data_IF_289380071426
#
_entry.id   IF_289380071426
#
_cell.length_a   1.000
_cell.length_b   1.000
_cell.length_c   1.000
_cell.angle_alpha   90.00
_cell.angle_beta   90.00
_cell.angle_gamma   90.00
#
_symmetry.space_group_name_H-M   'P 1'
#
loop_
_entity.id
_entity.type
_entity.pdbx_description
1 polymer ?
#
# COMPACT_ATOMS: atom_id res chain seq x y z
N UNK A 1 18.96 17.37 -13.25
CA UNK A 1 17.96 17.06 -13.00
C UNK A 1 17.39 15.87 -12.23
N UNK A 2 16.91 16.03 -11.19
CA UNK A 2 15.94 15.05 -10.13
C UNK A 2 14.93 14.28 -11.22
N UNK A 3 14.93 13.05 -10.75
CA UNK A 3 13.59 12.00 -11.43
C UNK A 3 11.88 12.30 -10.79
N UNK A 4 11.58 13.22 -11.92
CA UNK A 4 10.02 12.57 -11.56
C UNK A 4 9.59 11.50 -11.22
N UNK A 5 8.04 11.76 -10.08
CA UNK A 5 7.39 10.96 -9.49
C UNK A 5 5.95 10.17 -10.18
N UNK A 6 5.75 9.02 -10.15
CA UNK A 6 4.19 8.74 -10.23
C UNK A 6 4.24 8.11 -9.41
N UNK A 7 2.90 8.63 -9.05
CA UNK A 7 2.09 8.74 -7.07
C UNK A 7 0.57 8.10 -7.16
N UNK A 8 0.25 6.80 -7.01
CA UNK A 8 -0.44 6.26 -7.00
C UNK A 8 -1.27 6.46 -5.69
N UNK A 9 -2.85 6.79 -5.70
CA UNK A 9 -3.33 7.77 -4.86
C UNK A 9 -4.53 6.65 -4.21
N UNK A 10 -4.55 5.99 -3.04
CA UNK A 10 -5.65 5.21 -2.60
C UNK A 10 -6.34 6.37 -1.53
N UNK A 11 -7.81 5.93 -2.04
CA UNK A 11 -8.64 6.68 -1.06
C UNK A 11 -9.24 5.52 0.32
N UNK A 12 -8.41 5.59 1.20
CA UNK A 12 -9.76 4.60 2.19
C UNK A 12 -10.70 4.83 2.81
N UNK A 13 -11.70 4.22 2.74
CA UNK A 13 -13.10 3.94 3.59
C UNK A 13 -13.34 2.53 4.22
N UNK A 14 -13.04 2.71 5.56
CA UNK A 14 -13.97 1.80 6.41
C UNK A 14 -12.96 0.42 5.57
N UNK A 15 -11.58 0.83 5.95
CA UNK A 15 -10.55 -0.42 5.58
C UNK A 15 -10.51 -0.75 4.28
N UNK A 16 -11.35 -0.71 3.15
CA UNK A 16 -11.25 -0.60 1.92
C UNK A 16 -10.93 0.69 0.77
N UNK A 17 -10.11 0.19 -0.07
CA UNK A 17 -9.91 1.57 -1.19
C UNK A 17 -11.46 1.45 -1.96
N UNK A 18 -11.41 2.89 -1.55
CA UNK A 18 -12.88 3.12 -2.53
C UNK A 18 -12.42 3.92 -4.13
N UNK A 19 -13.56 4.31 -4.69
CA UNK A 19 -13.03 5.15 -5.64
C UNK A 19 -14.72 5.80 -6.13
N UNK A 20 -14.54 7.04 -6.12
CA UNK A 20 -16.12 7.73 -7.01
C UNK A 20 -15.20 9.02 -7.29
N UNK A 21 -16.27 10.19 -8.25
CA UNK A 21 -16.15 11.31 -8.72
C UNK A 21 -16.68 12.34 -7.51
N UNK A 22 -15.45 13.52 -7.21
CA UNK A 22 -15.71 14.20 -6.47
C UNK A 22 -16.07 13.71 -4.83
N UNK A 23 -15.78 12.76 -4.72
CA UNK A 23 -16.34 11.82 -3.21
C UNK A 23 -17.51 11.32 -3.16
N UNK A 24 -17.95 11.30 -4.28
CA UNK A 24 -19.68 11.19 -4.88
C UNK A 24 -19.65 9.21 -5.64
N UNK A 25 -20.73 8.76 -4.84
CA UNK A 25 -20.70 7.38 -5.59
C UNK A 25 -20.11 6.50 -5.24
N UNK A 26 -19.13 5.98 -4.16
CA UNK A 26 -18.10 5.56 -3.78
C UNK A 26 -18.14 3.64 -4.42
N UNK A 27 -17.40 3.46 -5.17
CA UNK A 27 -17.70 1.74 -5.72
C UNK A 27 -15.88 1.68 -4.20
N UNK A 28 -16.12 0.05 -4.12
CA UNK A 28 -15.14 -0.83 -3.69
C UNK A 28 -13.98 -0.67 -5.07
N UNK A 29 -13.08 -0.93 -4.85
CA UNK A 29 -12.03 -0.70 -5.68
C UNK A 29 -10.19 -2.03 -4.98
N UNK A 30 -10.83 -2.70 -4.28
CA UNK A 30 -10.14 -3.95 -3.80
C UNK A 30 -9.55 -3.65 -2.14
N UNK A 31 -8.62 -4.46 -1.94
CA UNK A 31 -8.45 -4.69 -0.89
C UNK A 31 -6.59 -3.60 -1.09
N UNK A 32 -6.44 -2.65 0.25
CA UNK A 32 -5.45 -1.50 0.32
C UNK A 32 -4.00 -2.18 -0.07
N UNK A 33 -3.78 -3.75 0.50
CA UNK A 33 -2.54 -3.99 0.83
C UNK A 33 -2.24 -4.40 -0.89
N UNK A 34 -2.76 -5.12 -0.84
CA UNK A 34 -3.18 -5.97 -2.72
C UNK A 34 -3.04 -4.91 -3.57
N UNK A 35 -3.30 -3.50 -3.42
CA UNK A 35 -3.00 -2.33 -4.40
C UNK A 35 -2.21 -1.81 -4.18
N UNK A 36 -1.35 -1.71 -2.91
CA UNK A 36 -0.20 -1.52 -2.97
C UNK A 36 1.06 -1.89 -3.24
N UNK A 37 1.16 -3.49 -2.77
CA UNK A 37 2.09 -4.28 -3.51
C UNK A 37 2.23 -4.29 -5.09
N UNK A 38 0.83 -4.40 -5.75
CA UNK A 38 0.38 -4.40 -7.12
C UNK A 38 1.03 -2.72 -7.68
N UNK A 39 1.12 -2.03 -7.33
CA UNK A 39 1.33 -0.60 -7.75
C UNK A 39 3.08 -0.82 -7.12
N UNK A 40 3.93 -1.16 -6.31
CA UNK A 40 5.17 -1.06 -6.23
C UNK A 40 5.68 -1.94 -7.23
N UNK A 41 5.08 -3.41 -7.54
CA UNK A 41 5.25 -4.08 -8.82
C UNK A 41 5.45 -3.80 -9.85
N UNK A 42 4.73 -3.08 -10.08
CA UNK A 42 5.00 -1.45 -11.37
C UNK A 42 5.27 -0.91 -11.59
N UNK A 43 6.14 -0.20 -10.34
CA UNK A 43 7.21 0.10 -10.82
C UNK A 43 6.31 2.01 -10.02
N UNK A 44 5.53 2.06 -8.99
CA UNK A 44 4.97 3.28 -8.46
C UNK A 44 6.44 3.88 -7.36
N UNK A 45 6.92 5.24 -8.00
CA UNK A 45 7.75 5.65 -7.03
C UNK A 45 7.38 6.08 -5.65
N UNK A 46 6.41 5.96 -5.17
CA UNK A 46 5.55 6.50 -3.87
C UNK A 46 3.95 5.80 -3.77
N UNK A 47 3.45 5.66 -3.16
CA UNK A 47 1.87 5.90 -2.84
C UNK A 47 1.35 6.96 -1.69
N UNK A 48 0.21 7.58 -1.86
CA UNK A 48 -0.47 7.96 -0.73
C UNK A 48 -2.08 7.27 -0.45
N UNK A 49 -1.98 7.23 0.53
CA UNK A 49 -3.53 6.40 1.16
C UNK A 49 -3.58 7.31 1.84
N UNK A 50 -5.69 7.69 1.67
CA UNK A 50 -5.89 8.89 2.48
C UNK A 50 -7.17 8.42 3.13
N UNK A 51 -7.17 8.33 4.34
CA UNK A 51 -8.60 7.74 4.84
C UNK A 51 -9.32 9.10 4.93
N UNK A 52 -11.04 8.12 4.31
CA UNK A 52 -12.21 8.91 4.40
C UNK A 52 -13.25 8.85 4.99
N UNK A 53 -13.02 7.95 6.15
CA UNK A 53 -13.63 7.05 7.07
C UNK A 53 -14.05 8.50 7.92
N UNK A 54 -15.01 8.69 8.00
CA UNK A 54 -16.15 9.38 9.53
C UNK A 54 -16.25 8.78 10.66
N UNK A 55 -15.86 8.37 11.29
CA UNK A 55 -16.57 7.32 12.40
C UNK A 55 -14.90 7.17 13.46
N UNK A 56 -15.28 7.14 14.72
CA UNK A 56 -14.20 7.33 15.93
C UNK A 56 -13.23 6.28 16.00
N UNK A 57 -13.50 4.71 15.67
CA UNK A 57 -12.47 4.01 15.49
C UNK A 57 -11.26 3.69 14.26
N UNK A 58 -11.21 4.87 14.30
CA UNK A 58 -9.87 5.33 12.83
C UNK A 58 -8.51 4.94 13.39
N UNK A 59 -7.97 5.14 14.56
CA UNK A 59 -7.05 4.99 14.53
C UNK A 59 -6.10 3.68 14.52
N UNK A 60 -6.86 2.34 14.95
CA UNK A 60 -6.15 1.46 14.82
C UNK A 60 -6.53 0.69 13.69
N UNK A 61 -7.54 0.77 13.04
CA UNK A 61 -7.35 0.68 11.55
C UNK A 61 -6.49 1.29 10.53
N UNK A 62 -6.45 2.69 10.41
CA UNK A 62 -5.41 2.97 9.98
C UNK A 62 -4.00 3.18 10.40
N UNK A 63 -3.64 2.64 11.79
CA UNK A 63 -2.47 2.41 12.28
C UNK A 63 -1.85 0.65 11.57
N UNK A 64 -2.88 -0.54 11.77
CA UNK A 64 -3.17 -1.99 11.29
C UNK A 64 -3.02 -1.65 9.44
N UNK A 65 -3.39 -0.76 8.91
CA UNK A 65 -3.20 -0.94 7.75
C UNK A 65 -1.70 -0.17 7.34
N UNK A 66 -1.16 0.68 7.89
CA UNK A 66 0.23 1.67 7.76
C UNK A 66 1.42 -0.22 8.17
N UNK A 67 1.22 -1.04 8.94
CA UNK A 67 1.98 -1.59 9.61
C UNK A 67 2.21 -2.40 8.30
N UNK A 68 0.48 -3.14 8.25
CA UNK A 68 0.78 -4.31 7.11
C UNK A 68 1.62 -3.73 5.73
N UNK A 69 1.02 -2.64 5.03
CA UNK A 69 1.68 -1.78 4.16
C UNK A 69 3.53 -1.97 3.78
N UNK A 70 3.62 -1.15 5.38
CA UNK A 70 5.28 -1.15 5.48
C UNK A 70 5.97 -2.49 5.27
N UNK A 71 4.86 -3.66 5.81
CA UNK A 71 5.38 -5.10 5.81
C UNK A 71 5.99 -5.55 4.23
N UNK A 72 5.34 -4.96 3.46
CA UNK A 72 4.69 -5.53 2.16
C UNK A 72 5.94 -4.73 1.20
N UNK A 73 6.39 -3.21 1.32
CA UNK A 73 6.62 -2.58 0.31
C UNK A 73 7.79 -1.98 0.89
N UNK A 74 9.13 -1.64 -0.59
CA UNK A 74 9.88 -0.91 -0.04
C UNK A 74 10.14 0.64 -0.54
N UNK A 75 9.21 1.21 -1.59
CA UNK A 75 8.62 2.46 -1.94
C UNK A 75 8.45 3.25 -0.93
N UNK A 76 8.56 4.80 -1.00
CA UNK A 76 7.77 5.57 0.52
C UNK A 76 6.70 5.31 0.30
N UNK A 77 5.90 5.68 1.29
CA UNK A 77 4.54 5.97 1.11
C UNK A 77 3.97 7.25 2.51
N UNK A 78 2.93 7.81 2.07
CA UNK A 78 2.25 9.08 2.74
C UNK A 78 0.91 8.75 3.30
N UNK A 79 0.83 9.20 4.28
CA UNK A 79 -0.74 8.67 4.85
C UNK A 79 -1.42 10.08 5.37
N UNK A 80 -2.47 10.38 4.55
CA UNK A 80 -3.27 11.31 4.85
C UNK A 80 -4.90 11.27 5.24
N UNK A 81 -5.44 12.05 5.72
CA UNK A 81 -7.05 11.51 6.23
C UNK A 81 -6.93 11.79 7.80
N UNK A 82 -7.65 12.92 8.55
CA UNK A 82 -8.12 12.64 9.97
C UNK A 82 -6.68 12.74 10.91
N UNK A 83 -5.58 13.38 10.27
CA UNK A 83 -4.46 13.88 10.83
C UNK A 83 -4.44 15.10 11.68
N UNK A 84 -4.83 15.36 13.36
CA UNK A 84 -5.10 16.81 13.72
C UNK A 84 -3.55 16.61 14.98
N UNK A 85 -3.01 16.04 15.46
CA UNK A 85 -2.43 15.97 16.36
C UNK A 85 -0.96 15.47 16.16
N UNK A 86 0.15 16.24 17.18
CA UNK A 86 1.36 15.56 17.38
C UNK A 86 1.50 14.00 17.38
N UNK A 87 0.43 13.72 17.99
CA UNK A 87 0.49 12.19 18.32
C UNK A 87 -0.19 11.14 17.19
N UNK A 88 -0.84 11.79 16.51
CA UNK A 88 -1.60 11.28 14.80
C UNK A 88 -0.47 10.95 14.50
N UNK A 89 0.27 11.89 13.87
CA UNK A 89 1.56 12.04 13.27
C UNK A 89 2.38 11.02 13.51
N UNK A 90 2.97 11.11 14.98
CA UNK A 90 3.64 9.86 15.54
C UNK A 90 3.12 8.70 15.26
N UNK A 91 2.10 8.59 16.06
CA UNK A 91 1.26 6.83 15.56
C UNK A 91 1.46 6.53 14.43
N UNK A 92 1.48 7.26 13.04
CA UNK A 92 1.30 7.07 11.83
C UNK A 92 2.60 6.76 11.29
N UNK A 93 3.51 7.49 11.52
CA UNK A 93 5.30 7.21 11.39
C UNK A 93 5.45 6.00 12.04
N UNK A 94 5.63 5.75 13.43
CA UNK A 94 5.70 4.71 13.86
C UNK A 94 5.60 3.28 13.89
N UNK A 95 4.00 3.64 12.67
CA UNK A 95 3.93 2.13 12.10
C UNK A 95 4.45 1.84 10.89
N UNK A 96 4.71 2.56 10.81
CA UNK A 96 5.85 2.45 9.27
C UNK A 96 5.96 3.41 8.04
N UNK A 97 4.91 4.40 7.81
CA UNK A 97 4.54 5.49 7.05
C UNK A 97 6.04 6.40 7.36
N UNK A 98 6.56 6.53 5.64
CA UNK A 98 7.43 7.28 5.59
C UNK A 98 6.98 9.20 5.77
N UNK A 99 5.86 9.43 5.69
CA UNK A 99 5.60 10.82 5.69
C UNK A 99 3.80 10.68 6.21
N UNK A 100 3.62 12.05 6.30
CA UNK A 100 2.12 12.49 6.62
C UNK A 100 1.99 13.52 5.92
N UNK A 101 0.13 13.63 5.40
CA UNK A 101 -0.15 14.55 4.15
C UNK A 101 -1.77 15.13 5.46
N UNK A 102 -1.03 16.57 5.95
CA UNK A 102 -1.66 17.55 6.97
C UNK A 102 -2.48 18.30 6.07
N UNK A 103 -3.87 18.33 5.91
CA UNK A 103 -4.94 19.89 4.96
C UNK A 103 -4.95 20.21 6.37
N UNK A 104 -6.61 20.22 6.62
CA UNK A 104 -7.48 21.31 7.48
C UNK A 104 -7.21 21.37 8.82
N UNK A 105 -6.21 20.13 9.59
CA UNK A 105 -5.72 20.77 10.58
C UNK A 105 -4.49 21.70 10.76
N UNK A 106 -3.78 21.72 9.70
CA UNK A 106 -2.83 22.30 9.28
C UNK A 106 -2.79 23.78 9.11
N UNK A 107 -3.81 23.93 8.00
CA UNK A 107 -4.54 25.01 7.65
C UNK A 107 -5.54 26.17 9.27
N UNK A 108 -6.01 25.18 9.81
CA UNK A 108 -6.59 25.58 11.52
C UNK A 108 -5.80 25.89 12.42
N UNK A 109 -4.47 25.49 12.60
CA UNK A 109 -3.54 25.70 12.89
C UNK A 109 -2.04 25.52 12.73
N UNK A 110 -1.35 26.33 12.00
CA UNK A 110 -0.28 26.28 11.14
C UNK A 110 0.90 26.15 12.01
N UNK A 111 0.60 26.20 13.59
CA UNK A 111 1.76 25.68 14.02
C UNK A 111 2.04 24.01 14.47
N UNK A 112 1.09 23.38 13.97
CA UNK A 112 1.37 21.64 14.31
C UNK A 112 2.78 21.61 12.62
N UNK A 113 2.46 22.17 11.91
CA UNK A 113 3.56 22.27 10.93
C UNK A 113 5.25 22.03 11.48
N UNK A 114 5.31 23.39 12.33
CA UNK A 114 6.22 23.72 13.10
C UNK A 114 6.72 22.84 13.98
N UNK A 115 5.75 22.10 14.58
CA UNK A 115 6.12 21.32 15.69
C UNK A 115 6.40 19.96 15.13
N UNK A 116 5.62 19.30 13.91
CA UNK A 116 6.09 18.41 13.31
C UNK A 116 7.25 18.40 12.55
N UNK A 117 7.41 18.91 12.02
CA UNK A 117 8.69 19.32 11.25
C UNK A 117 10.27 19.47 12.49
N UNK A 118 10.03 20.03 13.78
CA UNK A 118 11.19 20.12 14.21
C UNK A 118 11.12 18.72 15.02
N UNK A 119 10.16 17.84 15.53
CA UNK A 119 10.14 16.34 16.04
C UNK A 119 10.79 15.16 14.93
N UNK A 120 10.05 15.58 13.64
CA UNK A 120 9.91 14.15 13.02
C UNK A 120 11.36 14.80 11.41
N UNK A 121 11.09 15.94 11.26
CA UNK A 121 12.03 16.31 9.69
C UNK A 121 11.16 16.77 8.85
N UNK A 122 11.37 17.62 8.36
CA UNK A 122 10.29 18.51 7.40
C UNK A 122 10.12 17.40 6.44
N UNK A 123 11.22 16.16 6.01
CA UNK A 123 10.97 15.56 4.62
C UNK A 123 9.75 14.74 5.12
N UNK A 124 8.96 14.43 6.61
CA UNK A 124 8.04 13.56 6.84
C UNK A 124 6.46 14.63 6.48
N UNK A 125 6.64 15.91 6.47
CA UNK A 125 5.42 16.21 6.34
C UNK A 125 5.20 17.49 5.00
N UNK A 126 4.41 16.30 4.59
CA UNK A 126 3.37 16.89 3.67
C UNK A 126 2.29 17.59 3.73
N UNK A 127 2.30 18.98 3.29
CA UNK A 127 0.91 19.81 3.14
C UNK A 127 0.40 19.93 1.98
N UNK A 128 -1.08 19.24 2.61
CA UNK A 128 -2.32 18.94 1.51
C UNK A 128 -2.60 19.90 1.02
N UNK A 129 -3.20 20.39 0.11
CA UNK A 129 -3.73 22.18 -0.22
C UNK A 129 -4.72 21.51 -1.28
N UNK A 130 -6.26 21.43 -0.85
CA UNK A 130 -7.14 21.30 -2.05
C UNK A 130 -7.57 22.90 -2.27
N UNK A 131 -7.58 22.96 -3.95
CA UNK A 131 -7.89 24.55 -4.00
C UNK A 131 -8.74 24.45 -4.96
N UNK A 132 -9.79 25.14 -5.86
CA UNK A 132 -10.28 25.83 -6.59
C UNK A 132 -10.31 27.31 -7.20
N UNK A 133 -10.25 27.57 -8.03
CA UNK A 133 -10.30 28.94 -9.14
C UNK A 133 -12.45 29.49 -8.91
N UNK A 134 -12.55 30.65 -8.29
CA UNK A 134 -13.33 31.42 -7.51
C UNK A 134 -13.98 32.70 -8.67
N UNK A 135 -13.07 32.67 -9.67
CA UNK A 135 -13.03 33.70 -11.00
C UNK A 135 -12.26 34.70 -10.69
N UNK A 136 -11.06 34.88 -9.76
CA UNK A 136 -10.02 35.58 -8.86
C UNK A 136 -9.02 35.38 -8.84
N UNK A 137 -9.37 34.29 -7.85
CA UNK A 137 -7.93 33.34 -7.29
C UNK A 137 -8.08 32.29 -7.25
N UNK A 138 -7.23 31.31 -6.99
CA UNK A 138 -7.13 30.00 -6.65
C UNK A 138 -7.56 29.74 -5.09
N UNK A 139 -8.41 29.82 -4.85
CA UNK A 139 -9.00 29.89 -3.04
C UNK A 139 -8.77 28.23 -2.71
N UNK A 140 -7.98 28.38 -1.43
CA UNK A 140 -7.37 27.22 -0.58
C UNK A 140 -9.05 26.99 0.29
N UNK A 141 -9.15 25.48 0.01
CA UNK A 141 -10.43 24.98 0.55
C UNK A 141 -10.04 23.93 1.41
N UNK A 142 -10.90 23.67 2.58
CA UNK A 142 -10.56 22.65 3.85
C UNK A 142 -11.94 21.70 3.92
N UNK A 143 -11.85 20.66 4.89
CA UNK A 143 -13.14 19.88 5.00
C UNK A 143 -13.26 19.09 3.82
N UNK A 144 -12.11 18.37 3.14
CA UNK A 144 -12.34 17.94 2.06
C UNK A 144 -13.02 18.61 0.65
N UNK A 145 -12.72 19.99 0.70
CA UNK A 145 -12.95 20.83 -0.42
C UNK A 145 -14.54 21.67 -0.19
N UNK A 146 -14.89 21.20 1.02
CA UNK A 146 -16.60 21.36 0.77
C UNK A 146 -16.64 23.02 1.84
N UNK A 147 -15.06 23.63 2.19
CA UNK A 147 -15.24 24.77 3.38
C UNK A 147 -14.24 26.10 2.52
N UNK A 148 -14.21 26.60 1.59
CA UNK A 148 -14.31 27.80 1.02
C UNK A 148 -13.46 28.79 2.21
N UNK A 149 -11.86 29.39 2.20
CA UNK A 149 -11.24 30.22 3.05
C UNK A 149 -11.05 31.68 2.76
N UNK A 150 -11.09 31.76 1.80
CA UNK A 150 -11.07 32.98 1.04
C UNK A 150 -9.34 33.15 1.12
N UNK A 151 -8.58 32.05 1.12
CA UNK A 151 -6.84 32.47 1.01
C UNK A 151 -6.36 32.17 0.00
N UNK A 152 -5.48 32.55 -0.55
CA UNK A 152 -4.74 31.96 -2.01
C UNK A 152 -3.81 31.01 -1.50
N UNK A 153 -3.90 30.14 -3.03
CA UNK A 153 -3.19 28.99 -2.61
C UNK A 153 -1.36 29.01 -2.45
N UNK A 154 -1.39 30.45 -3.06
CA UNK A 154 0.39 30.10 -3.37
C UNK A 154 0.41 31.51 -2.00
N UNK A 155 -0.08 32.39 -1.53
CA UNK A 155 0.06 32.96 -0.23
C UNK A 155 -0.21 31.83 0.91
N UNK A 156 -1.14 30.39 0.84
CA UNK A 156 -0.78 29.46 1.91
C UNK A 156 0.52 28.32 1.47
N UNK A 157 0.55 27.81 0.54
CA UNK A 157 2.02 26.96 0.30
C UNK A 157 2.63 28.03 0.71
N UNK A 158 3.49 28.89 0.69
CA UNK A 158 4.72 29.72 1.53
C UNK A 158 4.45 28.98 2.81
N UNK A 159 3.33 29.98 3.41
CA UNK A 159 3.32 29.96 4.98
C UNK A 159 3.55 28.22 5.36
N UNK A 160 2.87 27.34 4.91
CA UNK A 160 3.24 26.12 5.24
C UNK A 160 4.77 25.37 5.09
N UNK A 161 5.05 25.93 4.13
CA UNK A 161 6.59 25.83 3.98
C UNK A 161 7.56 26.35 4.91
N UNK A 162 7.32 28.03 4.93
CA UNK A 162 8.44 28.23 6.34
C UNK A 162 7.65 28.00 7.34
N UNK A 163 6.52 27.16 7.61
CA UNK A 163 6.54 26.56 8.93
C UNK A 163 6.95 25.19 9.01
N UNK A 164 7.51 24.84 8.26
CA UNK A 164 8.33 23.19 8.03
C UNK A 164 7.70 22.52 7.23
N UNK A 165 6.98 22.16 6.56
CA UNK A 165 6.35 21.57 5.22
C UNK A 165 7.16 21.34 4.34
N UNK A 166 8.15 19.87 4.18
CA UNK A 166 8.89 19.90 3.32
C UNK A 166 8.20 18.82 2.00
N UNK A 167 7.18 19.13 2.13
CA UNK A 167 6.57 19.04 0.09
C UNK A 167 4.88 19.70 0.31
N UNK A 168 4.94 20.06 -1.12
CA UNK A 168 3.03 20.11 -1.38
C UNK A 168 2.46 18.71 -1.92
N UNK A 169 1.49 18.54 -1.45
CA UNK A 169 0.37 17.79 -2.42
C UNK A 169 -0.92 18.57 -3.07
N UNK A 170 -0.81 19.09 -3.94
CA UNK A 170 -2.20 19.78 -4.27
C UNK A 170 -3.02 19.61 -5.49
N UNK A 171 -3.85 19.66 -5.26
CA UNK A 171 -5.03 19.19 -5.55
C UNK A 171 -6.01 20.29 -6.13
N UNK A 172 -6.10 20.32 -7.08
CA UNK A 172 -7.15 21.09 -8.06
C UNK A 172 -8.98 20.55 -8.23
N UNK A 173 -9.59 21.02 -7.25
CA UNK A 173 -11.12 20.25 -7.00
C UNK A 173 -11.95 20.73 -8.27
N UNK A 174 -11.28 22.00 -9.25
CA UNK A 174 -12.18 21.93 -10.42
C UNK A 174 -11.68 20.87 -11.69
N UNK A 175 -10.74 20.33 -11.47
CA UNK A 175 -10.29 19.01 -12.02
C UNK A 175 -10.84 17.25 -11.44
N UNK A 176 -10.39 17.51 -10.39
CA UNK A 176 -10.64 16.36 -9.73
C UNK A 176 -11.93 15.49 -10.37
N UNK A 177 -11.16 14.39 -10.25
CA UNK A 177 -12.33 13.25 -11.02
C UNK A 177 -12.89 13.55 -12.48
N UNK A 178 -12.37 14.97 -13.32
CA UNK A 178 -12.58 14.80 -14.92
C UNK A 178 -11.91 14.04 -15.56
N UNK A 179 -10.46 13.65 -15.43
CA UNK A 179 -9.85 13.46 -16.24
C UNK A 179 -9.44 13.96 -17.62
N UNK A 180 -10.02 15.54 -17.69
CA UNK A 180 -9.47 16.80 -18.60
C UNK A 180 -8.04 17.57 -18.41
N UNK A 181 -7.10 16.27 -17.80
CA UNK A 181 -6.11 16.58 -17.36
C UNK A 181 -5.56 17.62 -15.99
N UNK A 182 -4.41 17.98 -15.77
CA UNK A 182 -4.22 18.38 -14.30
C UNK A 182 -4.59 20.24 -14.06
N UNK A 183 -4.49 20.48 -13.50
CA UNK A 183 -4.66 22.36 -13.35
C UNK A 183 -2.94 22.70 -13.91
N UNK A 184 -2.69 23.00 -14.85
CA UNK A 184 -1.19 23.57 -14.66
C UNK A 184 -1.17 24.49 -14.62
N UNK A 185 -1.83 25.64 -14.89
CA UNK A 185 -1.58 27.07 -14.33
C UNK A 185 -1.93 27.27 -13.04
N UNK A 186 -2.54 26.47 -12.33
CA UNK A 186 -2.31 26.38 -10.65
C UNK A 186 -1.10 25.58 -10.26
N UNK A 187 -0.30 24.63 -10.81
CA UNK A 187 0.45 24.25 -10.57
C UNK A 187 1.50 24.56 -10.68
N UNK A 188 1.63 25.36 -12.07
CA UNK A 188 2.43 26.18 -12.11
C UNK A 188 3.04 27.44 -10.77
N UNK A 189 1.65 28.23 -11.05
CA UNK A 189 1.67 28.70 -9.86
C UNK A 189 2.13 28.75 -8.44
N UNK A 190 2.19 27.71 -8.09
CA UNK A 190 2.25 27.12 -6.64
C UNK A 190 4.06 26.55 -7.08
N UNK A 191 4.06 26.04 -8.02
CA UNK A 191 5.80 25.54 -7.82
C UNK A 191 6.79 27.03 -7.98
N UNK A 192 6.76 27.55 -8.69
CA UNK A 192 7.12 29.07 -8.52
C UNK A 192 7.35 29.93 -7.57
N UNK A 193 6.25 29.16 -6.71
CA UNK A 193 6.45 30.10 -5.19
C UNK A 193 6.76 29.78 -4.11
N UNK A 194 7.16 28.62 -4.07
CA UNK A 194 7.70 27.39 -3.07
C UNK A 194 9.20 26.50 -3.44
N UNK A 195 10.33 26.71 -2.55
CA UNK A 195 11.00 25.84 -2.73
C UNK A 195 11.69 24.29 -2.49
N UNK A 196 10.58 23.82 -2.14
CA UNK A 196 10.11 22.26 -1.90
C UNK A 196 9.51 21.57 -3.05
N UNK A 197 9.27 20.27 -3.43
CA UNK A 197 8.60 19.27 -4.20
C UNK A 197 6.88 19.96 -4.42
N UNK A 198 6.67 19.50 -5.61
CA UNK A 198 5.39 19.63 -5.27
C UNK A 198 4.28 18.80 -5.92
N UNK A 199 3.80 17.90 -5.52
CA UNK A 199 3.00 16.54 -6.70
C UNK A 199 1.70 17.15 -6.97
N UNK A 200 1.38 17.28 -8.11
CA UNK A 200 0.04 17.74 -8.80
C UNK A 200 -1.23 16.40 -8.68
N UNK A 201 -2.08 17.10 -8.40
CA UNK A 201 -3.09 16.07 -8.24
C UNK A 201 -4.49 16.84 -8.65
N UNK A 202 -5.51 16.02 -9.25
CA UNK A 202 -6.86 15.83 -9.80
C UNK A 202 -6.62 16.17 -11.56
N UNK A 203 -7.55 15.35 -11.96
CA UNK A 203 -7.56 15.49 -13.24
C UNK A 203 -6.74 14.47 -14.28
N UNK A 204 -5.91 13.93 -13.91
CA UNK A 204 -5.27 13.27 -14.65
C UNK A 204 -6.48 11.73 -15.45
N UNK A 205 -6.15 11.84 -17.09
CA UNK A 205 -6.84 10.89 -17.68
C UNK A 205 -6.64 9.94 -18.79
N UNK A 206 -4.93 10.82 -18.53
CA UNK A 206 -4.19 9.90 -19.69
C UNK A 206 -2.52 9.97 -19.09
N UNK A 207 -1.84 9.14 -20.06
CA UNK A 207 -0.17 9.31 -19.83
C UNK A 207 0.41 10.29 -20.46
N UNK A 208 -0.01 11.74 -21.46
CA UNK A 208 0.02 12.92 -21.73
C UNK A 208 -0.17 13.87 -20.39
N UNK A 209 -1.30 13.84 -19.88
CA UNK A 209 -1.41 14.72 -18.37
C UNK A 209 -0.30 15.08 -17.74
N UNK A 210 0.41 13.50 -17.59
CA UNK A 210 1.57 13.41 -16.55
C UNK A 210 2.69 14.11 -17.04
N UNK A 211 3.29 14.13 -18.26
CA UNK A 211 3.45 15.07 -18.90
C UNK A 211 3.66 16.53 -19.13
N UNK A 212 2.11 16.94 -19.21
CA UNK A 212 1.89 18.35 -19.04
C UNK A 212 2.62 18.73 -17.70
N UNK A 213 1.36 18.16 -16.59
CA UNK A 213 2.21 18.12 -15.24
C UNK A 213 3.62 18.76 -14.47
N UNK A 214 4.80 17.77 -15.24
CA UNK A 214 5.85 17.81 -15.10
C UNK A 214 6.40 19.14 -16.04
N UNK A 215 6.22 18.74 -17.08
CA UNK A 215 6.81 19.74 -18.15
C UNK A 215 6.46 20.90 -18.40
N UNK A 216 5.49 21.42 -18.26
CA UNK A 216 4.25 22.91 -18.18
C UNK A 216 4.14 23.00 -16.83
N UNK A 217 3.68 22.48 -16.09
CA UNK A 217 3.17 23.08 -14.52
C UNK A 217 4.88 22.95 -13.46
N UNK A 218 5.54 22.08 -13.75
CA UNK A 218 6.82 21.86 -12.70
C UNK A 218 6.64 21.04 -12.48
N UNK A 219 5.69 20.09 -11.85
CA UNK A 219 5.59 19.48 -10.64
C UNK A 219 6.68 18.18 -10.58
N UNK A 220 7.26 18.02 -9.25
CA UNK A 220 8.62 16.92 -9.37
C UNK A 220 7.28 15.67 -9.17
N UNK A 221 6.20 15.79 -9.13
CA UNK A 221 5.39 14.53 -9.00
C UNK A 221 4.03 14.68 -9.29
N UNK A 222 3.29 13.52 -10.17
CA UNK A 222 1.77 13.77 -10.15
C UNK A 222 1.58 12.33 -9.79
N UNK A 223 0.34 12.90 -8.94
CA UNK A 223 -0.52 11.78 -8.35
C UNK A 223 -2.02 11.54 -9.12
N UNK A 224 -2.18 10.38 -9.16
CA UNK A 224 -3.60 10.04 -9.24
C UNK A 224 -4.17 8.43 -9.24
N UNK A 225 -5.27 8.51 -9.67
CA UNK A 225 -6.21 7.54 -8.92
C UNK A 225 -6.75 6.40 -9.81
N UNK A 226 -7.67 7.13 -10.39
CA UNK A 226 -8.80 6.45 -11.31
C UNK A 226 -8.48 6.02 -12.28
N UNK A 227 -7.22 6.11 -13.09
CA UNK A 227 -6.34 6.05 -14.57
C UNK A 227 -6.02 4.59 -14.18
N UNK A 228 -5.72 4.15 -12.75
CA UNK A 228 -4.55 3.41 -12.43
C UNK A 228 -5.52 2.05 -11.46
N UNK A 229 -6.69 2.63 -10.73
CA UNK A 229 -7.88 1.62 -10.53
C UNK A 229 -8.18 1.30 -11.46
N UNK A 230 -9.10 1.96 -12.36
CA UNK A 230 -9.73 1.31 -14.07
C UNK A 230 -8.88 0.58 -14.42
N UNK A 231 -7.61 0.06 -13.76
CA UNK A 231 -6.41 -0.42 -15.38
C UNK A 231 -6.65 0.32 -16.39
N UNK A 232 -6.61 1.50 -16.83
CA UNK A 232 -6.28 1.98 -18.37
C UNK A 232 -5.30 2.06 -18.56
N UNK A 233 -4.79 2.71 -17.57
CA UNK A 233 -3.11 2.70 -17.60
C UNK A 233 -2.25 2.44 -16.59
N UNK A 234 -1.17 1.18 -17.35
CA UNK A 234 -0.26 0.60 -16.18
C UNK A 234 1.43 2.31 -15.67
N UNK A 235 1.09 2.12 -14.28
CA UNK A 235 2.72 3.24 -14.02
C UNK A 235 3.45 2.85 -14.96
N UNK A 236 3.93 1.88 -16.08
CA UNK A 236 4.83 1.83 -16.80
C UNK A 236 4.38 2.25 -18.25
N UNK A 237 2.77 2.10 -18.55
CA UNK A 237 2.85 2.89 -19.75
C UNK A 237 2.93 4.45 -19.20
N UNK A 238 2.89 5.50 -18.19
CA UNK A 238 2.67 6.59 -18.21
C UNK A 238 4.23 6.80 -17.97
N UNK A 239 5.13 5.94 -17.33
CA UNK A 239 6.94 6.15 -17.30
C UNK A 239 7.55 6.45 -18.56
N UNK A 240 7.09 5.40 -19.17
CA UNK A 240 7.48 5.13 -20.87
C UNK A 240 7.32 6.30 -20.98
N UNK A 241 5.61 6.87 -21.21
CA UNK A 241 5.10 7.97 -22.47
C UNK A 241 6.02 9.53 -21.30
N UNK A 242 6.36 9.56 -20.42
CA UNK A 242 7.48 10.36 -19.73
C UNK A 242 8.57 10.71 -20.14
N UNK A 243 8.85 9.09 -20.45
CA UNK A 243 10.75 9.22 -20.80
C UNK A 243 10.55 9.59 -22.41
N UNK A 244 9.71 8.80 -22.88
CA UNK A 244 10.01 9.37 -24.25
C UNK A 244 9.17 10.52 -24.67
N UNK A 245 8.99 11.88 -23.88
CA UNK A 245 8.65 13.23 -23.32
C UNK A 245 9.80 14.20 -23.35
N UNK A 246 10.94 13.01 -22.64
CA UNK A 246 12.27 13.69 -22.23
C UNK A 246 12.61 13.93 -20.57
N UNK A 247 11.69 13.46 -20.22
CA UNK A 247 11.38 13.51 -18.65
C UNK A 247 12.35 12.41 -17.85
N UNK A 248 13.16 12.54 -16.65
CA UNK A 248 14.24 11.90 -16.51
C UNK A 248 12.70 10.87 -15.59
N UNK A 249 12.77 9.43 -15.68
CA UNK A 249 11.81 9.07 -14.58
C UNK A 249 12.76 8.00 -14.07
N UNK A 250 12.32 7.30 -12.70
CA UNK A 250 12.74 5.73 -12.31
C UNK A 250 12.34 5.04 -12.63
N UNK A 251 12.95 3.81 -13.16
CA UNK A 251 12.67 2.62 -13.91
C UNK A 251 12.92 1.83 -12.41
N UNK A 252 12.47 1.13 -11.54
CA UNK A 252 12.58 0.53 -9.94
C UNK A 252 13.25 -0.61 -10.55
N UNK A 253 14.33 -1.15 -10.21
CA UNK A 253 15.10 -1.88 -10.36
C UNK A 253 14.58 -3.58 -10.90
N UNK A 254 15.31 -3.25 -12.35
CA UNK A 254 15.04 -5.37 -12.66
C UNK A 254 14.83 -6.01 -11.61
N UNK A 255 13.78 -7.41 -11.90
CA UNK A 255 13.43 -8.14 -11.13
C UNK A 255 14.64 -8.78 -9.97
N UNK A 256 15.88 -8.74 -10.73
CA UNK A 256 16.78 -9.11 -9.81
C UNK A 256 17.29 -8.07 -8.87
N UNK A 257 17.03 -6.97 -8.94
CA UNK A 257 17.30 -5.88 -7.48
C UNK A 257 16.18 -6.31 -6.40
N UNK A 258 15.16 -6.25 -6.75
CA UNK A 258 14.48 -6.39 -6.06
C UNK A 258 14.01 -8.23 -5.75
N UNK A 259 14.59 -9.09 -6.20
CA UNK A 259 14.75 -10.22 -5.53
C UNK A 259 15.99 -10.15 -4.19
N UNK A 260 16.89 -9.23 -5.12
CA UNK A 260 18.00 -9.15 -3.09
C UNK A 260 17.18 -8.47 -2.16
N UNK A 261 16.39 -7.61 -2.45
CA UNK A 261 15.84 -6.75 -1.58
C UNK A 261 14.45 -7.93 -0.92
N UNK A 262 13.83 -8.49 -1.68
CA UNK A 262 13.27 -9.38 -1.30
C UNK A 262 13.39 -10.50 -0.76
N UNK A 263 14.95 -11.05 -0.73
CA UNK A 263 15.75 -12.24 -0.18
C UNK A 263 15.97 -11.79 1.12
N UNK A 264 15.94 -10.40 1.41
CA UNK A 264 16.80 -9.91 2.43
C UNK A 264 14.95 -9.60 3.54
N UNK A 265 13.86 -8.96 2.81
CA UNK A 265 12.48 -9.27 3.19
C UNK A 265 11.41 -9.68 3.28
N UNK A 266 11.46 -10.77 2.05
CA UNK A 266 10.46 -12.10 2.29
C UNK A 266 11.40 -13.65 2.98
N UNK A 267 11.02 -13.52 4.29
CA UNK A 267 10.71 -14.63 5.02
C UNK A 267 8.66 -14.18 5.16
N UNK A 268 8.11 -14.99 4.50
CA UNK A 268 6.42 -14.92 4.55
C UNK A 268 5.97 -15.00 2.81
N UNK A 269 5.00 -16.01 2.80
CA UNK A 269 4.65 -16.16 1.13
C UNK A 269 2.97 -16.84 1.56
N UNK A 270 2.25 -15.74 1.45
CA UNK A 270 0.68 -16.11 2.30
C UNK A 270 -0.13 -16.91 1.65
N UNK A 271 0.39 -18.38 1.39
CA UNK A 271 -0.34 -19.53 1.42
C UNK A 271 0.13 -20.41 2.23
N UNK A 272 1.93 -20.50 1.95
CA UNK A 272 2.21 -21.16 3.01
C UNK A 272 2.64 -20.55 4.81
N UNK A 273 1.83 -19.55 4.36
CA UNK A 273 2.27 -18.56 6.03
C UNK A 273 0.32 -19.56 6.79
N UNK A 274 -0.53 -20.37 5.91
CA UNK A 274 -1.62 -21.06 6.50
C UNK A 274 -0.86 -22.27 7.16
N UNK A 275 -0.07 -23.05 6.50
CA UNK A 275 0.62 -24.13 6.68
C UNK A 275 1.71 -24.22 7.58
N UNK A 276 2.53 -22.44 7.87
CA UNK A 276 2.96 -22.40 8.94
C UNK A 276 2.04 -22.26 10.05
N UNK A 277 1.06 -21.63 10.19
CA UNK A 277 0.14 -21.47 11.60
C UNK A 277 -0.06 -22.58 11.51
N UNK A 278 -0.55 -24.19 10.33
CA UNK A 278 -1.22 -24.98 10.92
C UNK A 278 -0.11 -25.94 11.50
N UNK A 279 0.98 -26.19 11.13
CA UNK A 279 2.15 -26.31 11.90
C UNK A 279 2.58 -25.63 13.63
N UNK A 280 2.90 -24.16 13.69
CA UNK A 280 2.78 -24.00 14.70
C UNK A 280 1.59 -24.63 16.16
N UNK A 281 0.33 -24.33 15.62
CA UNK A 281 -0.86 -25.17 16.12
C UNK A 281 -0.33 -26.99 16.62
N UNK A 282 -0.08 -27.34 15.38
CA UNK A 282 0.55 -28.89 15.58
C UNK A 282 1.30 -28.79 16.82
N UNK A 283 2.57 -27.92 17.06
CA UNK A 283 3.55 -27.51 17.93
C UNK A 283 2.87 -27.71 19.44
N UNK A 284 1.92 -26.62 19.46
CA UNK A 284 1.01 -26.58 20.66
C UNK A 284 0.56 -27.84 20.96
N UNK A 285 0.14 -28.31 20.12
CA UNK A 285 -0.92 -29.45 20.17
C UNK A 285 -0.02 -30.88 20.74
N UNK A 286 1.45 -30.70 20.40
CA UNK A 286 2.38 -31.65 20.90
C UNK A 286 2.40 -31.28 22.44
N UNK A 287 2.80 -30.11 22.61
CA UNK A 287 3.25 -29.48 24.24
C UNK A 287 1.84 -29.85 25.06
N UNK A 288 0.51 -29.37 24.48
CA UNK A 288 0.10 -29.03 25.42
C UNK A 288 -1.08 -30.81 26.07
N UNK A 289 -1.53 -31.25 24.42
CA UNK A 289 -1.98 -32.78 24.81
C UNK A 289 -3.41 -32.36 25.18
N UNK A 290 -4.28 -31.22 24.68
CA UNK A 290 -5.63 -31.26 25.24
C UNK A 290 -6.56 -32.12 24.65
N UNK A 291 -7.22 -32.46 26.08
CA UNK A 291 -8.48 -33.33 25.80
C UNK A 291 -9.32 -33.22 24.61
N UNK A 292 -9.99 -34.36 23.76
CA UNK A 292 -11.23 -34.06 22.75
C UNK A 292 -10.34 -33.56 21.89
N UNK A 293 -8.83 -33.47 21.75
CA UNK A 293 -8.61 -32.94 20.14
C UNK A 293 -8.05 -34.05 19.52
N UNK A 294 -8.23 -34.49 18.03
CA UNK A 294 -8.08 -35.55 17.25
C UNK A 294 -6.52 -35.53 17.42
N UNK A 295 -5.54 -35.09 16.69
CA UNK A 295 -4.06 -34.19 17.03
C UNK A 295 -3.80 -34.72 18.12
N UNK A 296 -3.92 -33.95 19.11
CA UNK A 296 -3.63 -34.96 20.11
C UNK A 296 -3.80 -36.64 20.71
N UNK A 297 -4.98 -36.60 20.04
CA UNK A 297 -4.96 -38.41 20.40
C UNK A 297 -4.01 -38.98 19.49
N UNK A 298 -3.64 -38.44 18.23
CA UNK A 298 -3.13 -39.16 16.95
C UNK A 298 -1.61 -38.75 17.65
N UNK A 299 -1.16 -37.67 18.37
CA UNK A 299 0.58 -38.12 19.35
C UNK A 299 0.47 -38.84 20.48
N UNK A 300 -0.65 -39.14 21.31
CA UNK A 300 -0.90 -39.99 22.04
C UNK A 300 -0.77 -41.59 21.97
N UNK A 301 -1.00 -41.84 20.65
CA UNK A 301 -0.95 -42.98 20.05
C UNK A 301 0.13 -43.56 19.18
N UNK A 302 1.28 -42.62 19.51
CA UNK A 302 2.83 -42.46 19.09
C UNK A 302 2.98 -43.08 17.60
N UNK A 303 4.56 -42.90 17.07
CA UNK A 303 4.72 -43.02 15.94
C UNK A 303 4.15 -43.73 14.97
N UNK A 304 4.24 -44.87 14.84
CA UNK A 304 3.06 -46.44 14.26
C UNK A 304 2.41 -45.82 13.59
N UNK A 305 1.09 -44.47 14.37
CA UNK A 305 0.29 -44.45 14.26
C UNK A 305 -0.01 -43.34 13.12
N UNK A 306 0.48 -42.32 13.33
CA UNK A 306 0.30 -41.31 11.64
C UNK A 306 1.27 -41.58 10.71
N UNK A 307 2.19 -42.55 11.28
CA UNK A 307 3.13 -42.89 10.28
C UNK A 307 2.25 -43.76 9.13
N UNK A 308 0.88 -44.93 9.76
CA UNK A 308 0.44 -45.78 9.22
C UNK A 308 -0.80 -45.20 8.10
N UNK A 309 -1.28 -43.87 9.15
CA UNK A 309 -2.00 -42.79 8.10
C UNK A 309 -1.74 -42.20 7.18
N UNK A 310 -0.27 -41.52 6.70
CA UNK A 310 0.67 -41.30 5.85
C UNK A 310 0.43 -42.48 4.70
N UNK A 311 0.88 -43.57 4.73
CA UNK A 311 0.69 -44.43 4.20
C UNK A 311 -0.84 -44.61 3.65
N UNK A 312 -1.51 -45.01 4.25
CA UNK A 312 -3.28 -44.44 3.69
C UNK A 312 -3.44 -43.66 3.01
N UNK A 313 -3.29 -42.51 3.47
CA UNK A 313 -4.08 -40.92 2.89
C UNK A 313 -3.07 -41.28 1.47
N UNK A 314 -2.14 -41.91 1.21
CA UNK A 314 -1.06 -41.56 -0.30
C UNK A 314 -2.06 -42.55 -1.29
N UNK A 315 -2.31 -44.05 -0.34
CA UNK A 315 -2.79 -44.91 -1.18
C UNK A 315 -4.22 -44.41 -1.79
N UNK A 316 -4.92 -43.55 -1.20
CA UNK A 316 -6.29 -43.43 -1.35
C UNK A 316 -6.29 -42.23 -2.86
N UNK A 317 -5.42 -41.40 -2.43
CA UNK A 317 -4.59 -40.39 -3.22
C UNK A 317 -4.44 -40.85 -4.83
N UNK A 318 -3.61 -41.98 -4.47
CA UNK A 318 -3.29 -42.46 -5.86
C UNK A 318 -4.98 -43.12 -6.57
N UNK A 319 -5.78 -43.57 -5.43
CA UNK A 319 -7.36 -44.35 -6.13
C UNK A 319 -8.15 -43.17 -6.33
N UNK A 320 -7.77 -42.29 -6.02
CA UNK A 320 -8.69 -40.82 -6.36
C UNK A 320 -8.13 -40.37 -7.70
N UNK A 321 -6.58 -40.40 -7.81
CA UNK A 321 -6.33 -39.62 -8.70
C UNK A 321 -6.54 -40.57 -10.25
N UNK A 322 -6.86 -42.09 -10.15
CA UNK A 322 -6.84 -42.90 -11.23
C UNK A 322 -8.26 -43.12 -11.31
N UNK A 323 -9.48 -42.74 -10.57
CA UNK A 323 -10.75 -42.72 -10.44
C UNK A 323 -11.14 -41.14 -11.29
N UNK A 324 -10.28 -40.35 -11.60
CA UNK A 324 -10.35 -39.41 -11.90
C UNK A 324 -11.37 -38.00 -10.71
N UNK A 325 -11.76 -38.63 -9.99
CA UNK A 325 -12.61 -37.42 -8.85
C UNK A 325 -11.25 -36.38 -7.95
N UNK A 326 -11.73 -35.18 -9.17
CA UNK A 326 -11.26 -34.06 -8.42
C UNK A 326 -11.56 -33.57 -7.10
N UNK A 327 -12.62 -34.22 -6.53
CA UNK A 327 -13.12 -33.77 -5.17
C UNK A 327 -12.36 -34.59 -4.18
N UNK A 328 -12.11 -36.18 -4.81
CA UNK A 328 -11.48 -37.33 -3.36
C UNK A 328 -9.74 -36.86 -3.54
N UNK A 329 -9.72 -36.23 -5.18
CA UNK A 329 -8.23 -36.30 -5.21
C UNK A 329 -7.97 -35.11 -4.15
N UNK A 330 -8.60 -33.73 -4.39
CA UNK A 330 -8.33 -32.80 -3.25
C UNK A 330 -8.34 -33.17 -1.85
N UNK A 331 -8.90 -33.90 -1.61
CA UNK A 331 -9.69 -34.58 -0.26
C UNK A 331 -8.65 -35.63 0.60
N UNK A 332 -7.99 -36.35 -0.33
CA UNK A 332 -6.82 -37.00 0.42
C UNK A 332 -5.51 -36.51 -0.05
N UNK A 333 -5.53 -35.36 -1.23
CA UNK A 333 -4.22 -34.57 -0.55
C UNK A 333 -4.13 -33.79 0.25
N UNK A 334 -4.83 -32.86 0.60
CA UNK A 334 -5.11 -32.18 2.14
C UNK A 334 -4.56 -33.53 3.17
N UNK A 335 -5.45 -34.66 3.33
CA UNK A 335 -5.25 -35.10 4.25
C UNK A 335 -3.85 -36.03 4.51
N UNK A 336 -3.05 -36.14 3.40
CA UNK A 336 -2.24 -36.75 3.17
C UNK A 336 -0.74 -35.58 3.55
N UNK A 337 -1.28 -34.01 3.34
CA UNK A 337 -0.11 -33.51 3.67
C UNK A 337 -0.12 -32.98 5.63
N UNK A 338 -1.53 -32.83 5.69
CA UNK A 338 -1.61 -33.04 7.30
C UNK A 338 -1.17 -34.40 8.61
N UNK A 339 -1.02 -35.27 7.91
CA UNK A 339 -0.61 -36.17 8.33
C UNK A 339 1.15 -36.04 8.04
N UNK A 340 1.32 -35.61 7.16
CA UNK A 340 2.93 -35.72 6.64
C UNK A 340 3.19 -34.50 7.97
N UNK A 341 2.89 -32.83 8.01
CA UNK A 341 3.18 -32.36 8.63
C UNK A 341 3.20 -32.33 10.54
N UNK A 342 2.42 -33.71 10.68
CA UNK A 342 2.07 -34.38 12.06
C UNK A 342 4.21 -34.77 12.59
N UNK A 343 4.26 -35.57 11.47
CA UNK A 343 5.53 -36.35 11.42
C UNK A 343 6.62 -35.45 11.36
N UNK A 344 6.55 -34.20 10.61
CA UNK A 344 7.57 -33.25 10.47
C UNK A 344 8.32 -32.66 11.67
N UNK A 345 5.90 -32.52 12.47
CA UNK A 345 6.79 -32.01 13.89
C UNK A 345 6.87 -32.64 15.16
N UNK A 346 7.03 -33.77 14.86
CA UNK A 346 7.44 -35.29 15.77
C UNK A 346 8.87 -35.54 15.64
N UNK A 347 9.16 -35.03 14.36
CA UNK A 347 10.62 -35.68 13.71
C UNK A 347 11.46 -34.01 14.00
N UNK A 348 11.36 -32.75 14.74
CA UNK A 348 11.61 -31.46 14.89
C UNK A 348 12.13 -31.03 13.32
N UNK A 349 11.31 -31.52 12.42
CA UNK A 349 11.63 -30.60 10.91
C UNK A 349 10.84 -29.68 10.42
N UNK A 350 11.34 -28.50 10.31
CA UNK A 350 10.77 -27.23 10.16
C UNK A 350 9.93 -27.25 8.45
N UNK A 351 8.96 -26.79 8.35
CA UNK A 351 8.48 -26.79 7.04
C UNK A 351 9.45 -25.79 5.74
N UNK A 352 10.34 -25.09 6.51
CA UNK A 352 11.42 -24.13 6.06
C UNK A 352 12.02 -25.17 5.20
N UNK A 353 12.59 -26.27 6.27
CA UNK A 353 13.46 -26.93 5.68
C UNK A 353 12.68 -28.16 4.13
N UNK A 354 11.49 -27.99 4.35
CA UNK A 354 10.91 -28.71 2.99
C UNK A 354 10.88 -27.73 2.12
N UNK A 355 10.71 -26.53 2.15
CA UNK A 355 10.72 -25.74 1.09
C UNK A 355 11.93 -25.49 0.17
N UNK A 356 13.54 -25.10 1.33
CA UNK A 356 14.62 -25.18 1.30
C UNK A 356 15.14 -25.97 0.11
N UNK A 357 14.59 -28.13 0.22
CA UNK A 357 15.01 -28.89 -0.55
C UNK A 357 14.42 -29.04 -1.40
N UNK A 358 13.33 -28.12 -1.87
CA UNK A 358 11.66 -28.15 -3.00
C UNK A 358 12.79 -27.42 -4.04
N UNK A 359 13.29 -25.68 -3.17
CA UNK A 359 13.73 -24.72 -3.90
C UNK A 359 15.20 -25.39 -4.30
N UNK A 360 15.92 -26.20 -3.94
CA UNK A 360 17.01 -26.81 -4.29
C UNK A 360 16.84 -27.97 -5.67
N UNK A 361 15.74 -28.78 -5.21
CA UNK A 361 15.53 -29.90 -6.67
C UNK A 361 15.06 -28.71 -7.82
N UNK A 362 14.33 -27.48 -7.52
CA UNK A 362 13.61 -27.01 -8.69
C UNK A 362 14.73 -26.12 -9.36
N UNK A 363 15.58 -25.94 -9.04
CA UNK A 363 17.32 -25.13 -9.17
C UNK A 363 18.18 -26.23 -10.01
N UNK A 364 17.90 -27.74 -10.03
CA UNK A 364 18.65 -28.47 -11.26
C UNK A 364 17.75 -28.97 -11.96
#
# INVERSE_FOLDING_TARGET
MVAVRVIPCLDIKDGRVVKGVNFVDLKDAGDPVQNAIFYAEQGADELTFLDITATTDKRDIVRNLVKEVADHIFIPFAVGGGIRTIQDIDNVLMAGADKVSINTAGFDNPSLFTQAARKFGSQCIVAAIDARFNGNIYEVLTQGGRHATGRSVTDWAKEAVERGAGEILLTSMDRDGTKGGYDISMTRAVVDSVSVPVIASGGAGEPAHFVDACLKGGAQGALAASIFHFREYSIADVKKKMQDAGLRVRWNYTRQGLEQVYKKAKSNQTNLDFLHELQQLLIQRKAELPEGSYTAKLFREGEDRYLKKIVEEAGETVIAAKNHDKAEIIYETADLIFHTLLMLVDQNISLNDIVVELRRRHSQ
#
